data_IF_466651057637
#
_entry.id   IF_466651057637
#
_cell.length_a   1.000
_cell.length_b   1.000
_cell.length_c   1.000
_cell.angle_alpha   90.00
_cell.angle_beta   90.00
_cell.angle_gamma   90.00
#
_symmetry.space_group_name_H-M   'P 1'
#
loop_
_entity.id
_entity.type
_entity.pdbx_description
1 polymer ?
#
# COMPACT_ATOMS: atom_id res chain seq x y z
N UNK A 1 29.27 -8.57 8.23
CA UNK A 1 29.93 -7.57 9.31
C UNK A 1 29.42 -6.43 8.86
N UNK A 2 28.52 -5.38 10.02
CA UNK A 2 28.06 -4.64 9.99
C UNK A 2 28.34 -3.28 10.43
N UNK A 3 29.72 -2.53 9.60
CA UNK A 3 30.43 -1.40 9.67
C UNK A 3 30.25 -0.64 10.42
N UNK A 4 28.55 -0.31 10.50
CA UNK A 4 27.89 0.64 11.40
C UNK A 4 27.51 0.52 12.71
N UNK A 5 27.13 -0.73 12.56
CA UNK A 5 26.30 -1.45 13.78
C UNK A 5 27.53 -1.74 14.64
N UNK A 6 28.72 -2.22 14.12
CA UNK A 6 29.52 -2.68 15.06
C UNK A 6 31.06 -2.34 15.70
N UNK A 7 30.58 -0.59 14.89
CA UNK A 7 31.71 -0.10 15.22
C UNK A 7 31.00 1.26 15.89
N UNK A 8 29.82 2.06 15.41
CA UNK A 8 29.52 3.38 16.06
C UNK A 8 30.10 4.20 14.57
N UNK A 9 30.57 4.07 14.20
CA UNK A 9 31.08 4.96 13.00
C UNK A 9 29.38 5.75 12.56
N UNK A 10 29.50 7.11 11.96
CA UNK A 10 28.72 7.57 11.50
C UNK A 10 28.82 7.52 9.91
N UNK A 11 28.02 7.58 8.81
CA UNK A 11 27.99 7.19 7.79
C UNK A 11 28.81 8.39 7.20
N UNK A 12 29.20 9.62 7.67
CA UNK A 12 30.19 10.18 7.48
C UNK A 12 31.63 9.58 7.19
N UNK A 13 31.59 9.39 8.47
CA UNK A 13 33.06 8.85 8.82
C UNK A 13 33.35 7.44 7.98
N UNK A 14 32.49 6.81 8.07
CA UNK A 14 32.48 5.65 6.86
C UNK A 14 33.05 6.11 5.74
N UNK A 15 32.36 6.49 5.24
CA UNK A 15 32.63 7.09 3.86
C UNK A 15 34.07 7.91 3.37
N UNK A 16 34.18 8.74 4.07
CA UNK A 16 35.82 9.40 4.49
C UNK A 16 37.20 8.26 4.27
N UNK A 17 36.59 6.60 5.15
CA UNK A 17 37.54 5.57 5.53
C UNK A 17 37.45 4.79 4.10
N UNK A 18 36.61 4.45 3.31
CA UNK A 18 36.50 4.50 2.09
C UNK A 18 36.22 4.76 0.58
N UNK A 19 36.74 5.93 0.88
CA UNK A 19 37.08 6.97 0.12
C UNK A 19 35.85 7.10 -0.85
N UNK A 20 34.48 7.14 -0.15
CA UNK A 20 33.22 7.25 -1.15
C UNK A 20 32.48 8.26 -0.34
N UNK A 21 31.31 9.13 -1.24
CA UNK A 21 30.42 10.01 -0.59
C UNK A 21 29.28 9.03 0.05
N UNK A 22 29.11 10.41 1.26
CA UNK A 22 28.46 9.82 1.95
C UNK A 22 26.99 9.42 1.77
N UNK A 23 26.41 10.07 0.32
CA UNK A 23 25.33 9.84 -0.65
C UNK A 23 25.55 8.21 -0.91
N UNK A 24 26.35 7.82 -1.42
CA UNK A 24 26.65 6.29 -1.84
C UNK A 24 26.56 5.27 -0.78
N UNK A 25 27.11 6.00 0.29
CA UNK A 25 27.45 5.23 2.09
C UNK A 25 25.70 4.53 1.88
N UNK A 26 24.56 5.46 2.24
CA UNK A 26 23.52 5.70 2.80
C UNK A 26 22.99 5.18 1.55
N UNK A 27 22.94 5.16 0.45
CA UNK A 27 21.66 4.22 -1.01
C UNK A 27 22.37 3.20 -0.54
N UNK A 28 23.20 2.64 -0.09
CA UNK A 28 23.84 1.07 -0.24
C UNK A 28 23.37 0.14 0.88
N UNK A 29 23.25 1.25 2.11
CA UNK A 29 22.32 1.03 3.40
C UNK A 29 21.20 0.86 3.01
N UNK A 30 20.59 1.56 2.61
CA UNK A 30 18.54 1.82 2.01
C UNK A 30 18.48 0.51 0.97
N UNK A 31 19.09 0.11 0.66
CA UNK A 31 18.48 -1.27 -0.07
C UNK A 31 18.80 -2.92 0.44
N UNK A 32 19.83 -2.61 1.81
CA UNK A 32 20.00 -3.44 2.88
C UNK A 32 18.14 -3.73 3.83
N UNK A 33 17.67 -2.37 3.35
CA UNK A 33 16.26 -2.61 4.23
C UNK A 33 15.44 -3.34 3.19
N UNK A 34 15.16 -3.71 2.32
CA UNK A 34 14.81 -4.59 1.11
C UNK A 34 15.19 -5.82 2.06
N UNK A 35 13.03 -6.73 1.38
CA UNK A 35 12.75 -7.79 2.11
C UNK A 35 14.29 -8.84 1.28
N UNK A 36 14.51 -9.89 1.77
CA UNK A 36 15.74 -10.92 1.29
C UNK A 36 15.23 -11.17 -0.22
N UNK A 37 13.75 -11.17 -0.12
CA UNK A 37 13.26 -12.31 -1.49
C UNK A 37 13.43 -11.15 -2.58
N UNK A 38 12.69 -9.93 -2.05
CA UNK A 38 13.04 -8.88 -3.30
C UNK A 38 14.53 -8.86 -3.89
N UNK A 39 15.59 -8.83 -2.84
CA UNK A 39 16.61 -8.31 -3.13
C UNK A 39 17.46 -9.70 -4.29
N UNK A 40 16.97 -11.18 -3.86
CA UNK A 40 17.37 -12.29 -4.74
C UNK A 40 16.74 -11.92 -6.11
N UNK A 41 15.76 -11.50 -6.16
CA UNK A 41 14.70 -11.26 -7.38
C UNK A 41 15.32 -10.34 -8.29
N UNK A 42 15.82 -8.65 -7.66
CA UNK A 42 16.78 -8.20 -7.96
C UNK A 42 17.85 -8.54 -8.67
N UNK A 43 18.75 -9.32 -8.15
CA UNK A 43 19.69 -10.28 -8.39
C UNK A 43 19.63 -11.17 -9.85
N UNK A 44 18.63 -11.48 -10.10
CA UNK A 44 18.53 -12.96 -10.52
C UNK A 44 17.82 -12.47 -11.93
N UNK A 45 17.20 -11.26 -12.08
CA UNK A 45 16.94 -10.47 -13.24
C UNK A 45 17.81 -9.33 -13.33
N UNK A 46 18.57 -9.64 -13.37
CA UNK A 46 20.11 -8.08 -13.74
C UNK A 46 19.71 -6.87 -13.20
N UNK A 47 18.44 -6.69 -12.29
CA UNK A 47 18.00 -5.66 -12.04
C UNK A 47 19.20 -4.77 -11.14
N UNK A 48 19.18 -3.60 -11.60
CA UNK A 48 20.42 -2.62 -10.85
C UNK A 48 19.98 -2.11 -9.38
N UNK A 49 20.61 -1.37 -9.23
CA UNK A 49 20.53 -1.20 -7.37
C UNK A 49 19.20 0.15 -7.55
N UNK A 50 19.59 0.90 -8.76
CA UNK A 50 18.55 2.07 -8.84
C UNK A 50 16.79 1.27 -9.16
N UNK A 51 16.79 0.49 -9.31
CA UNK A 51 15.38 -0.01 -9.53
C UNK A 51 15.04 -0.86 -7.69
N UNK A 52 15.92 -1.32 -7.18
CA UNK A 52 15.74 -1.70 -5.67
C UNK A 52 15.69 0.40 -5.04
N UNK A 53 16.35 0.90 -5.25
CA UNK A 53 15.68 2.42 -4.65
C UNK A 53 14.62 2.63 -5.05
N UNK A 54 13.84 2.07 -6.19
CA UNK A 54 12.78 3.10 -6.77
C UNK A 54 11.58 2.36 -5.81
N UNK A 55 11.30 0.99 -5.49
CA UNK A 55 11.10 -0.14 -4.76
C UNK A 55 10.75 0.48 -3.19
N UNK A 56 12.22 1.07 -2.79
CA UNK A 56 12.21 1.16 -1.44
C UNK A 56 11.33 2.50 -1.27
N UNK A 57 10.82 3.21 -2.11
CA UNK A 57 9.78 4.38 -1.73
C UNK A 57 8.07 3.85 -1.65
N UNK A 58 7.84 2.20 -1.89
CA UNK A 58 6.78 1.70 -1.36
C UNK A 58 6.63 1.71 0.18
N UNK A 59 5.98 1.76 0.72
CA UNK A 59 6.05 1.73 2.42
C UNK A 59 5.60 0.17 2.74
N UNK A 60 4.67 -0.42 1.72
CA UNK A 60 4.16 -1.69 1.65
C UNK A 60 5.01 -3.28 1.15
N UNK A 61 5.40 -3.97 1.54
CA UNK A 61 6.51 -4.98 1.29
C UNK A 61 5.25 -5.58 -0.09
N UNK A 62 4.29 -6.46 0.00
CA UNK A 62 3.24 -7.13 -0.87
C UNK A 62 3.59 -6.13 -1.97
N UNK A 63 3.08 -4.89 -1.53
CA UNK A 63 2.69 -3.83 -3.38
C UNK A 63 4.33 -3.47 -3.65
N UNK A 64 5.28 -3.76 -2.84
CA UNK A 64 6.74 -3.73 -3.42
C UNK A 64 6.65 -4.88 -4.31
N UNK A 65 6.33 -6.10 -3.86
CA UNK A 65 6.67 -7.38 -4.69
C UNK A 65 5.72 -7.28 -6.13
N UNK A 66 4.85 -6.78 -5.59
CA UNK A 66 3.14 -6.43 -7.14
C UNK A 66 3.85 -5.92 -8.19
N UNK A 67 4.88 -4.85 -7.71
CA UNK A 67 5.72 -3.78 -8.70
C UNK A 67 6.50 -4.54 -9.24
N UNK A 68 7.49 -4.96 -8.11
CA UNK A 68 8.44 -6.38 -8.83
C UNK A 68 8.20 -7.27 -9.41
N UNK A 69 7.42 -8.05 -9.45
CA UNK A 69 6.69 -8.36 -10.43
C UNK A 69 6.35 -8.00 -11.58
N UNK A 70 5.66 -6.42 -11.83
CA UNK A 70 5.20 -5.83 -13.36
C UNK A 70 6.89 -5.73 -13.67
N UNK A 71 7.36 -5.22 -12.81
CA UNK A 71 9.34 -4.64 -13.68
C UNK A 71 9.49 -6.05 -14.08
N UNK A 72 9.69 -6.85 -13.73
CA UNK A 72 10.38 -8.06 -14.33
C UNK A 72 9.43 -8.59 -15.56
N UNK A 73 8.50 -9.00 -15.52
CA UNK A 73 7.14 -9.63 -16.59
C UNK A 73 7.21 -8.21 -17.53
N UNK A 74 7.57 -6.75 -17.71
CA UNK A 74 7.62 -5.59 -18.76
C UNK A 74 8.72 -5.10 -18.52
N UNK A 75 9.73 -5.96 -18.43
CA UNK A 75 11.09 -5.43 -18.48
C UNK A 75 11.96 -4.32 -18.61
N UNK A 76 10.63 -3.55 -17.48
CA UNK A 76 10.92 -1.95 -16.92
C UNK A 76 12.51 -1.83 -16.98
N UNK A 77 12.85 -0.82 -17.58
CA UNK A 77 14.10 0.14 -17.31
C UNK A 77 13.95 1.24 -16.24
N UNK A 78 14.92 1.37 -15.46
CA UNK A 78 14.86 2.35 -14.40
C UNK A 78 13.82 3.37 -14.42
N UNK A 79 13.72 3.99 -15.57
CA UNK A 79 13.03 5.46 -15.66
C UNK A 79 11.52 4.97 -15.53
N UNK A 80 11.16 3.81 -16.34
CA UNK A 80 10.12 3.47 -16.72
C UNK A 80 9.49 2.78 -15.02
N UNK A 81 10.45 2.07 -14.43
CA UNK A 81 10.04 1.83 -13.04
C UNK A 81 9.82 2.68 -11.98
N UNK A 82 10.58 4.09 -11.92
CA UNK A 82 10.57 5.17 -11.11
C UNK A 82 9.19 6.04 -11.37
N UNK A 83 8.55 5.75 -12.65
CA UNK A 83 7.70 6.37 -12.99
C UNK A 83 6.30 5.70 -12.30
N UNK A 84 6.22 4.19 -12.88
CA UNK A 84 5.05 3.10 -12.41
C UNK A 84 5.11 3.39 -10.65
N UNK A 85 6.19 3.28 -9.86
CA UNK A 85 6.25 3.62 -8.37
C UNK A 85 5.75 5.17 -8.19
N UNK A 86 6.03 6.44 -9.08
CA UNK A 86 5.12 7.37 -8.69
C UNK A 86 4.12 7.31 -9.23
N UNK A 87 3.21 7.02 -10.14
CA UNK A 87 1.87 6.83 -10.51
C UNK A 87 1.41 6.31 -9.59
N UNK A 88 1.64 4.98 -8.70
CA UNK A 88 1.06 4.32 -7.76
C UNK A 88 0.57 5.01 -6.38
N UNK A 89 1.92 5.68 -6.33
CA UNK A 89 1.79 6.93 -5.15
C UNK A 89 1.14 7.87 -5.14
N UNK A 90 1.06 8.36 -6.38
CA UNK A 90 0.26 9.32 -6.96
C UNK A 90 -0.92 9.03 -6.60
N UNK A 91 -1.32 7.94 -7.14
CA UNK A 91 -2.82 6.98 -6.78
C UNK A 91 -2.90 6.90 -5.65
N UNK A 92 -2.26 6.34 -4.54
CA UNK A 92 -2.47 6.15 -3.24
C UNK A 92 -2.57 7.69 -2.64
N UNK A 93 -2.19 8.58 -2.95
CA UNK A 93 -2.60 10.24 -1.96
C UNK A 93 -3.32 10.93 -2.77
N UNK A 94 -3.58 10.34 -4.17
CA UNK A 94 -5.04 10.57 -4.58
C UNK A 94 -6.10 9.74 -4.21
N UNK A 95 -6.24 9.05 -3.84
CA UNK A 95 -7.08 7.83 -2.95
C UNK A 95 -7.19 8.43 -1.56
N UNK A 96 -6.07 8.60 -0.54
CA UNK A 96 -6.31 9.27 0.18
C UNK A 96 -6.99 11.17 0.21
N UNK A 97 -6.62 11.97 -0.75
CA UNK A 97 -7.59 13.33 -0.94
C UNK A 97 -8.46 12.66 -1.44
N UNK A 98 -9.23 11.83 -1.89
CA UNK A 98 -10.60 11.35 -2.76
C UNK A 98 -11.09 11.62 -1.28
N UNK A 99 -10.61 10.36 -0.09
CA UNK A 99 -11.24 10.35 0.86
C UNK A 99 -11.57 11.53 1.61
N UNK A 100 -11.04 12.76 1.32
CA UNK A 100 -10.92 14.12 1.83
C UNK A 100 -11.75 15.04 1.18
N UNK A 101 -11.79 15.02 -0.15
CA UNK A 101 -12.24 15.31 -1.20
C UNK A 101 -13.46 15.15 -2.21
N UNK A 102 -13.91 13.38 -2.25
CA UNK A 102 -14.94 12.80 -2.54
C UNK A 102 -16.10 12.77 -1.88
N UNK A 103 -16.14 14.17 -0.99
CA UNK A 103 -17.32 14.73 -0.89
C UNK A 103 -17.55 15.98 -2.12
N UNK A 104 -17.95 15.52 -3.29
CA UNK A 104 -18.62 15.45 -4.30
C UNK A 104 -19.86 15.25 -4.55
N UNK A 105 -20.87 15.11 -3.62
CA UNK A 105 -22.03 15.10 -4.52
C UNK A 105 -23.15 14.04 -4.56
N UNK A 106 -23.79 13.25 -4.10
CA UNK A 106 -24.84 13.09 -4.05
C UNK A 106 -25.34 11.84 -3.85
N UNK A 107 -25.00 10.69 -4.43
CA UNK A 107 -24.83 9.44 -4.73
C UNK A 107 -23.97 7.92 -3.74
N UNK A 108 -23.29 8.22 -3.62
CA UNK A 108 -22.52 7.74 -3.07
C UNK A 108 -22.30 7.58 -1.94
N UNK A 109 -22.74 8.46 -1.04
CA UNK A 109 -22.97 9.11 0.51
C UNK A 109 -24.19 7.39 1.05
N UNK A 110 -25.24 7.48 0.29
CA UNK A 110 -26.55 6.08 0.80
C UNK A 110 -26.00 4.80 1.02
N UNK A 111 -25.26 4.24 -0.11
CA UNK A 111 -24.76 3.44 -0.19
C UNK A 111 -23.25 3.12 0.62
N UNK A 112 -22.68 3.86 1.56
CA UNK A 112 -21.75 3.65 2.64
C UNK A 112 -22.61 3.05 3.83
N UNK A 113 -24.15 4.22 4.29
CA UNK A 113 -24.62 4.54 5.22
C UNK A 113 -25.49 3.04 5.04
N UNK A 114 -26.22 2.39 3.82
CA UNK A 114 -26.66 0.98 4.01
C UNK A 114 -25.48 -0.20 3.94
N UNK A 115 -24.19 -0.11 3.55
CA UNK A 115 -23.62 -1.20 3.61
C UNK A 115 -23.12 -0.94 5.16
N UNK A 116 -22.95 -0.02 6.12
CA UNK A 116 -22.98 0.10 7.59
C UNK A 116 -23.86 -0.75 8.01
N UNK A 117 -25.21 -0.58 7.64
CA UNK A 117 -26.50 -1.11 8.00
C UNK A 117 -26.41 -2.50 8.02
N UNK A 118 -26.19 -2.89 6.64
CA UNK A 118 -25.96 -4.20 6.86
C UNK A 118 -25.36 -4.98 7.07
N UNK A 119 -23.85 -4.62 7.23
CA UNK A 119 -22.58 -5.17 8.35
C UNK A 119 -22.96 -5.16 9.68
N UNK A 120 -23.93 -4.89 10.34
CA UNK A 120 -25.04 -4.14 11.39
C UNK A 120 -25.70 -5.66 11.82
N UNK A 121 -26.75 -5.79 10.42
CA UNK A 121 -27.48 -6.62 10.53
C UNK A 121 -26.95 -8.55 10.32
N UNK A 122 -25.88 -8.64 9.27
CA UNK A 122 -24.84 -9.54 9.31
C UNK A 122 -24.73 -9.84 10.52
N UNK A 123 -24.02 -9.34 11.26
CA UNK A 123 -23.41 -9.57 12.52
C UNK A 123 -24.77 -10.38 13.53
N UNK A 124 -26.09 -9.58 13.94
CA UNK A 124 -26.83 -10.01 14.09
C UNK A 124 -27.44 -11.50 14.01
N UNK A 125 -27.18 -11.41 12.85
CA UNK A 125 -27.66 -12.96 12.12
C UNK A 125 -26.73 -13.99 12.32
N UNK A 126 -25.26 -13.84 12.26
CA UNK A 126 -24.16 -14.39 13.08
C UNK A 126 -24.22 -14.91 14.75
N UNK A 127 -24.45 -13.95 15.19
CA UNK A 127 -25.08 -14.42 16.63
C UNK A 127 -26.42 -15.01 16.95
N UNK A 128 -26.89 -15.37 15.28
CA UNK A 128 -27.79 -17.18 15.42
C UNK A 128 -29.21 -16.26 16.09
N UNK A 129 -29.34 -14.48 15.67
CA UNK A 129 -30.87 -13.70 16.12
C UNK A 129 -31.28 -14.46 14.66
N UNK A 130 -32.68 -14.78 14.45
CA UNK A 130 -33.50 -14.69 13.42
C UNK A 130 -33.99 -13.35 12.63
N UNK A 131 -33.14 -12.53 12.66
CA UNK A 131 -33.17 -11.23 12.24
C UNK A 131 -33.79 -11.13 10.22
N UNK A 132 -34.51 -10.51 10.33
CA UNK A 132 -34.82 -10.29 8.59
C UNK A 132 -34.19 -8.58 8.38
N UNK A 133 -33.82 -8.68 6.89
CA UNK A 133 -33.58 -7.38 6.60
C UNK A 133 -34.24 -7.25 4.88
N UNK A 134 -35.08 -5.89 4.87
CA UNK A 134 -35.04 -5.64 3.43
C UNK A 134 -34.72 -4.51 2.83
N UNK A 135 -34.70 -4.30 1.66
CA UNK A 135 -34.33 -2.69 1.17
C UNK A 135 -35.60 -2.22 -0.08
N UNK A 136 -35.72 -1.29 -0.11
CA UNK A 136 -36.61 -1.12 -1.25
C UNK A 136 -36.10 0.42 -1.57
N UNK A 137 -36.40 0.68 -2.99
CA UNK A 137 -35.47 1.86 -3.11
C UNK A 137 -37.01 2.60 -3.84
N UNK A 138 -37.62 4.10 -3.09
CA UNK A 138 -38.85 4.45 -2.72
C UNK A 138 -38.13 5.98 -4.20
N UNK A 139 -37.14 6.09 -5.48
CA UNK A 139 -36.95 7.41 -5.88
C UNK A 139 -36.32 8.53 -5.18
N UNK A 140 -37.25 9.12 -3.59
CA UNK A 140 -36.55 9.99 -3.50
C UNK A 140 -36.30 9.27 -2.20
N UNK A 141 -36.17 8.03 -1.49
CA UNK A 141 -35.33 7.86 -0.42
C UNK A 141 -35.45 6.38 -0.39
N UNK A 142 -34.36 5.38 0.34
CA UNK A 142 -33.96 4.07 0.12
C UNK A 142 -35.02 3.88 1.70
N UNK A 143 -35.70 2.98 1.74
CA UNK A 143 -36.04 2.41 2.26
C UNK A 143 -35.33 1.14 3.18
N UNK A 144 -34.97 0.68 4.41
CA UNK A 144 -34.38 -0.05 5.42
C UNK A 144 -35.29 -0.58 6.60
N UNK A 145 -35.73 -1.82 6.40
CA UNK A 145 -36.13 -2.55 7.23
C UNK A 145 -35.79 -3.46 7.67
N UNK A 146 -35.23 -3.51 9.30
CA UNK A 146 -34.89 -5.07 10.16
C UNK A 146 -35.86 -5.18 10.97
N UNK A 147 -36.24 -6.70 10.81
CA UNK A 147 -37.21 -6.73 12.31
C UNK A 147 -36.05 -7.82 13.10
N UNK A 148 -36.05 -7.68 13.95
CA UNK A 148 -35.82 -8.78 15.07
C UNK A 148 -36.43 -8.99 15.99
N UNK A 149 -36.95 -10.44 16.05
CA UNK A 149 -37.61 -11.17 17.29
C UNK A 149 -37.29 -10.69 18.95
N UNK A 150 -38.51 -10.02 19.30
CA UNK A 150 -37.98 -9.80 20.72
C UNK A 150 -38.27 -11.56 21.53
N UNK A 151 -37.25 -11.97 22.03
CA UNK A 151 -37.76 -13.09 23.14
C UNK A 151 -38.19 -12.00 24.05
#
# INVERSE_FOLDING_TARGET
SNLITDHGFTQQQLAEKMGKSQSTIANKLRLLKLPHEIKKDLLEHNLTERHGRALLKLSDDNLKREVLNKVIENELNVNKTEALVSNILDDLTKEDEKEDKQNIKGLISTRIYINTIKKAYDMIKESGVDAQYKEKDKGEFIELTIQIPKK
#
